data_IF_270314851989
#
_entry.id   IF_270314851989
#
_cell.length_a   1.000
_cell.length_b   1.000
_cell.length_c   1.000
_cell.angle_alpha   90.00
_cell.angle_beta   90.00
_cell.angle_gamma   90.00
#
_symmetry.space_group_name_H-M   'P 1'
#
loop_
_entity.id
_entity.type
_entity.pdbx_description
1 polymer ?
2 non-polymer ?
3 non-polymer ?
4 water ?
#
# COMPACT_ATOMS: atom_id res chain seq x y z
N UNK A 1 -15.48 -18.18 -3.80
CA UNK A 1 -15.86 -18.00 -2.37
C UNK A 1 -15.50 -16.60 -1.91
N UNK A 2 -15.27 -16.39 -0.61
CA UNK A 2 -14.94 -15.05 -0.16
C UNK A 2 -13.59 -14.63 -0.77
N UNK A 3 -13.19 -13.42 -0.44
CA UNK A 3 -11.81 -12.96 -0.74
C UNK A 3 -11.05 -13.22 0.53
N UNK A 4 -9.79 -13.61 0.38
CA UNK A 4 -8.92 -13.85 1.52
C UNK A 4 -8.06 -12.61 1.79
N UNK A 5 -7.95 -12.30 3.05
CA UNK A 5 -7.23 -11.11 3.55
C UNK A 5 -6.39 -11.44 4.76
N UNK A 6 -5.31 -10.70 4.93
CA UNK A 6 -4.40 -10.79 6.10
C UNK A 6 -4.22 -9.41 6.68
N UNK A 7 -4.22 -9.29 7.99
CA UNK A 7 -3.83 -8.05 8.67
C UNK A 7 -2.31 -7.93 8.68
N UNK A 8 -1.81 -6.75 8.41
CA UNK A 8 -0.37 -6.54 8.39
C UNK A 8 -0.01 -5.08 8.57
N UNK A 9 1.23 -4.82 8.89
CA UNK A 9 1.85 -3.51 8.78
C UNK A 9 2.93 -3.58 7.71
N UNK A 10 3.32 -2.41 7.23
CA UNK A 10 4.41 -2.25 6.29
C UNK A 10 5.43 -1.29 6.88
N UNK A 11 6.71 -1.55 6.63
CA UNK A 11 7.79 -0.57 6.90
C UNK A 11 8.70 -0.48 5.68
N UNK A 12 9.12 0.74 5.34
CA UNK A 12 10.03 0.96 4.19
C UNK A 12 11.41 0.37 4.53
N UNK A 13 12.28 0.35 3.54
CA UNK A 13 13.55 -0.37 3.73
C UNK A 13 14.48 0.44 4.63
N UNK A 14 14.10 1.68 4.94
CA UNK A 14 14.88 2.47 5.94
C UNK A 14 14.24 2.29 7.27
N UNK A 15 13.25 1.39 7.39
CA UNK A 15 12.54 0.96 8.59
C UNK A 15 11.66 2.10 9.13
N UNK A 16 11.14 2.92 8.25
CA UNK A 16 10.07 3.87 8.62
C UNK A 16 8.70 3.19 8.59
N UNK A 17 7.90 3.48 9.60
CA UNK A 17 6.53 3.02 9.81
C UNK A 17 5.58 4.01 9.10
N UNK A 18 4.39 3.52 8.79
CA UNK A 18 3.34 4.32 8.10
C UNK A 18 2.25 4.68 9.10
N UNK A 19 1.89 5.96 9.12
CA UNK A 19 0.84 6.52 10.03
C UNK A 19 -0.11 7.39 9.21
N UNK A 20 -1.26 7.74 9.80
CA UNK A 20 -2.21 8.76 9.26
C UNK A 20 -1.54 10.14 9.26
N UNK A 21 -2.06 11.08 8.46
CA UNK A 21 -1.63 12.50 8.42
C UNK A 21 -2.77 13.35 7.85
N UNK A 22 -3.97 13.16 8.40
CA UNK A 22 -5.23 13.73 7.89
C UNK A 22 -6.20 12.62 7.50
N UNK A 23 -7.48 12.96 7.19
CA UNK A 23 -8.51 11.95 6.92
C UNK A 23 -8.20 10.94 5.80
N UNK A 24 -7.37 11.32 4.83
CA UNK A 24 -7.03 10.52 3.62
C UNK A 24 -5.51 10.57 3.34
N UNK A 25 -4.67 10.81 4.34
CA UNK A 25 -3.22 11.00 4.05
C UNK A 25 -2.37 10.10 4.94
N UNK A 26 -1.34 9.51 4.32
CA UNK A 26 -0.35 8.62 4.98
C UNK A 26 1.02 9.30 4.90
N UNK A 27 1.77 9.21 6.00
CA UNK A 27 3.18 9.67 6.07
C UNK A 27 4.02 8.52 6.62
N UNK A 28 5.33 8.61 6.43
CA UNK A 28 6.29 7.62 6.91
C UNK A 28 7.27 8.31 7.86
N UNK A 29 7.43 7.70 8.97
CA UNK A 29 8.37 8.20 9.99
C UNK A 29 8.94 7.04 10.78
N UNK A 30 10.16 7.33 11.27
CA UNK A 30 10.82 6.45 12.22
C UNK A 30 10.03 6.42 13.53
N UNK A 31 9.68 5.24 14.01
CA UNK A 31 8.76 4.99 15.13
C UNK A 31 9.30 3.82 15.90
N UNK A 32 9.23 3.89 17.24
CA UNK A 32 9.61 2.78 18.10
C UNK A 32 8.95 3.04 19.45
N UNK A 33 8.67 1.96 20.14
CA UNK A 33 8.10 1.98 21.51
C UNK A 33 6.63 2.34 21.50
N UNK A 34 6.21 3.14 22.48
CA UNK A 34 4.76 3.43 22.70
C UNK A 34 4.17 3.95 21.38
N UNK A 35 4.85 4.89 20.72
CA UNK A 35 4.31 5.57 19.52
C UNK A 35 3.99 4.52 18.42
N UNK A 36 4.34 3.23 18.58
CA UNK A 36 4.18 2.25 17.46
C UNK A 36 2.71 1.91 17.27
N UNK A 37 1.88 2.14 18.29
CA UNK A 37 0.42 1.94 18.21
C UNK A 37 -0.14 2.85 17.12
N UNK A 38 0.55 3.93 16.74
CA UNK A 38 0.01 4.91 15.77
C UNK A 38 0.11 4.30 14.36
N UNK A 39 0.90 3.27 14.16
CA UNK A 39 1.08 2.78 12.78
C UNK A 39 -0.22 2.23 12.20
N UNK A 40 -0.38 2.34 10.89
CA UNK A 40 -1.60 1.88 10.21
C UNK A 40 -1.50 0.38 10.07
N UNK A 41 -2.58 -0.28 10.38
CA UNK A 41 -2.77 -1.70 10.08
C UNK A 41 -3.58 -1.84 8.81
N UNK A 42 -3.04 -2.57 7.88
CA UNK A 42 -3.68 -2.87 6.59
C UNK A 42 -4.42 -4.19 6.68
N UNK A 43 -5.46 -4.30 5.89
CA UNK A 43 -6.04 -5.58 5.47
C UNK A 43 -5.61 -5.77 4.04
N UNK A 44 -4.70 -6.70 3.81
CA UNK A 44 -4.18 -7.00 2.46
C UNK A 44 -5.04 -8.09 1.90
N UNK A 45 -5.80 -7.80 0.86
CA UNK A 45 -6.68 -8.76 0.17
C UNK A 45 -5.94 -9.34 -1.05
N UNK A 46 -6.15 -10.63 -1.32
CA UNK A 46 -5.50 -11.31 -2.45
C UNK A 46 -6.54 -11.38 -3.57
N UNK A 47 -6.37 -10.57 -4.57
CA UNK A 47 -7.43 -10.23 -5.53
C UNK A 47 -7.17 -10.85 -6.89
N UNK A 48 -8.17 -10.72 -7.74
CA UNK A 48 -8.09 -11.13 -9.15
C UNK A 48 -7.05 -10.30 -9.90
N UNK A 49 -6.28 -10.96 -10.74
CA UNK A 49 -5.34 -10.26 -11.63
C UNK A 49 -4.22 -11.18 -12.10
N UNK A 50 -3.45 -10.72 -13.07
CA UNK A 50 -2.26 -11.46 -13.56
C UNK A 50 -1.28 -11.74 -12.41
N UNK A 51 -0.78 -12.98 -12.29
CA UNK A 51 -0.04 -13.48 -11.11
C UNK A 51 1.12 -14.35 -11.59
N UNK A 52 2.25 -14.29 -10.91
CA UNK A 52 3.39 -15.22 -11.10
C UNK A 52 4.01 -15.53 -9.74
N UNK A 53 5.08 -16.31 -9.72
CA UNK A 53 5.59 -16.85 -8.43
C UNK A 53 5.85 -15.70 -7.48
N UNK A 54 6.44 -14.63 -8.00
CA UNK A 54 6.97 -13.57 -7.11
C UNK A 54 6.16 -12.27 -7.26
N UNK A 55 5.05 -12.32 -8.02
CA UNK A 55 4.18 -11.16 -8.38
C UNK A 55 2.73 -11.50 -8.05
N UNK A 56 2.17 -10.88 -7.01
CA UNK A 56 0.86 -11.33 -6.44
C UNK A 56 -0.04 -10.11 -6.38
N UNK A 57 -1.21 -10.12 -7.04
CA UNK A 57 -2.07 -8.93 -7.03
C UNK A 57 -2.80 -8.81 -5.70
N UNK A 58 -2.71 -7.60 -5.09
CA UNK A 58 -3.36 -7.39 -3.77
C UNK A 58 -4.10 -6.05 -3.82
N UNK A 59 -5.02 -5.90 -2.89
CA UNK A 59 -5.55 -4.58 -2.52
C UNK A 59 -5.09 -4.33 -1.09
N UNK A 60 -4.92 -3.05 -0.81
CA UNK A 60 -4.49 -2.56 0.52
C UNK A 60 -5.59 -1.71 1.11
N UNK A 61 -6.42 -2.27 1.96
CA UNK A 61 -7.40 -1.52 2.71
C UNK A 61 -6.90 -1.20 4.10
N UNK A 62 -7.40 -0.17 4.74
CA UNK A 62 -7.09 0.11 6.15
C UNK A 62 -7.96 -0.78 7.01
N UNK A 63 -7.38 -1.41 8.03
CA UNK A 63 -8.14 -2.41 8.82
C UNK A 63 -9.41 -1.80 9.43
N UNK A 64 -10.52 -2.48 9.15
CA UNK A 64 -11.91 -2.15 9.58
C UNK A 64 -12.24 -0.68 9.25
N UNK A 65 -11.74 -0.21 8.11
CA UNK A 65 -12.16 1.09 7.53
C UNK A 65 -12.50 0.82 6.07
N UNK A 66 -13.48 1.56 5.56
CA UNK A 66 -13.86 1.43 4.14
C UNK A 66 -13.01 2.42 3.35
N UNK A 67 -11.69 2.23 3.45
CA UNK A 67 -10.68 3.07 2.77
C UNK A 67 -9.65 2.13 2.15
N UNK A 68 -9.32 2.41 0.90
CA UNK A 68 -8.35 1.59 0.16
C UNK A 68 -7.33 2.53 -0.47
N UNK A 69 -6.09 2.09 -0.53
CA UNK A 69 -5.14 2.76 -1.44
C UNK A 69 -5.59 2.55 -2.88
N UNK A 70 -5.37 3.59 -3.67
CA UNK A 70 -5.98 3.76 -5.01
C UNK A 70 -5.02 4.56 -5.90
N UNK A 71 -4.88 4.17 -7.17
CA UNK A 71 -4.01 4.87 -8.12
C UNK A 71 -4.91 5.46 -9.19
N UNK A 72 -4.86 6.79 -9.28
CA UNK A 72 -5.66 7.52 -10.29
C UNK A 72 -4.78 8.60 -10.89
N UNK A 73 -5.22 9.07 -12.06
CA UNK A 73 -4.61 10.29 -12.58
C UNK A 73 -5.17 11.49 -11.82
N UNK A 74 -4.29 12.35 -11.33
CA UNK A 74 -4.71 13.61 -10.68
C UNK A 74 -3.88 14.72 -11.30
N UNK A 75 -4.54 15.80 -11.73
CA UNK A 75 -3.85 16.88 -12.47
C UNK A 75 -2.91 16.18 -13.47
N UNK A 76 -3.42 15.17 -14.18
CA UNK A 76 -2.71 14.45 -15.28
C UNK A 76 -1.51 13.61 -14.83
N UNK A 77 -1.38 13.26 -13.56
CA UNK A 77 -0.23 12.40 -13.13
C UNK A 77 -0.78 11.16 -12.40
N UNK A 78 -0.14 9.98 -12.53
CA UNK A 78 -0.45 8.83 -11.66
C UNK A 78 -0.15 9.25 -10.22
N UNK A 79 -1.16 9.18 -9.36
CA UNK A 79 -1.04 9.53 -7.93
C UNK A 79 -1.67 8.43 -7.08
N UNK A 80 -1.17 8.36 -5.87
CA UNK A 80 -1.71 7.49 -4.81
C UNK A 80 -2.75 8.31 -4.07
N UNK A 81 -3.86 7.69 -3.73
CA UNK A 81 -4.85 8.31 -2.85
C UNK A 81 -5.43 7.25 -1.92
N UNK A 82 -6.08 7.70 -0.87
CA UNK A 82 -6.93 6.85 -0.04
C UNK A 82 -8.31 7.11 -0.55
N UNK A 83 -9.07 6.11 -0.89
CA UNK A 83 -10.40 6.27 -1.50
C UNK A 83 -11.42 5.51 -0.64
N UNK A 84 -12.55 6.18 -0.35
CA UNK A 84 -13.72 5.61 0.37
C UNK A 84 -14.50 4.68 -0.56
N UNK A 85 -15.06 3.58 -0.03
CA UNK A 85 -15.91 2.67 -0.78
C UNK A 85 -17.15 2.37 0.06
N UNK A 86 -18.10 1.71 -0.58
CA UNK A 86 -19.32 1.27 0.12
C UNK A 86 -18.95 0.08 0.97
N UNK A 87 -19.05 0.14 2.31
CA UNK A 87 -18.54 -0.92 3.17
C UNK A 87 -19.34 -2.21 3.03
N UNK A 88 -20.50 -2.15 2.38
CA UNK A 88 -21.31 -3.38 2.13
C UNK A 88 -20.65 -4.23 1.04
N UNK A 89 -19.81 -3.64 0.19
CA UNK A 89 -19.41 -4.28 -1.09
C UNK A 89 -17.92 -4.65 -1.08
N UNK A 90 -17.20 -4.30 -0.03
CA UNK A 90 -15.72 -4.47 0.02
C UNK A 90 -15.34 -5.20 1.30
N UNK A 91 -14.22 -5.94 1.31
CA UNK A 91 -13.40 -6.19 0.14
C UNK A 91 -14.14 -7.17 -0.76
N UNK A 92 -13.66 -7.26 -1.99
CA UNK A 92 -14.17 -8.27 -2.94
C UNK A 92 -13.01 -8.84 -3.72
N UNK A 93 -13.24 -10.00 -4.34
CA UNK A 93 -12.13 -10.66 -5.06
C UNK A 93 -11.80 -9.86 -6.32
N UNK A 94 -12.81 -9.39 -7.05
CA UNK A 94 -12.64 -8.61 -8.29
C UNK A 94 -12.59 -7.11 -7.95
N UNK A 95 -11.50 -6.69 -7.33
CA UNK A 95 -11.32 -5.25 -7.03
C UNK A 95 -11.07 -4.53 -8.35
N UNK A 96 -11.57 -3.31 -8.47
CA UNK A 96 -11.34 -2.45 -9.63
C UNK A 96 -9.85 -2.16 -9.77
N UNK A 97 -9.37 -1.91 -10.97
CA UNK A 97 -7.92 -1.92 -11.27
C UNK A 97 -7.17 -0.85 -10.48
N UNK A 98 -7.79 0.29 -10.20
CA UNK A 98 -7.12 1.39 -9.49
C UNK A 98 -6.72 0.94 -8.08
N UNK A 99 -7.36 -0.11 -7.54
CA UNK A 99 -7.10 -0.60 -6.17
C UNK A 99 -6.03 -1.68 -6.16
N UNK A 100 -5.59 -2.15 -7.32
CA UNK A 100 -4.75 -3.35 -7.40
C UNK A 100 -3.28 -2.94 -7.48
N UNK A 101 -2.49 -3.58 -6.63
CA UNK A 101 -1.03 -3.48 -6.63
C UNK A 101 -0.49 -4.86 -6.87
N UNK A 102 0.56 -4.91 -7.65
CA UNK A 102 1.37 -6.12 -7.78
C UNK A 102 2.42 -6.12 -6.67
N UNK A 103 2.25 -7.04 -5.72
CA UNK A 103 3.22 -7.23 -4.63
C UNK A 103 4.32 -8.14 -5.17
N UNK A 104 5.48 -7.58 -5.33
CA UNK A 104 6.65 -8.20 -5.99
C UNK A 104 7.68 -8.49 -4.91
N UNK A 105 8.17 -9.72 -4.83
CA UNK A 105 9.20 -10.10 -3.85
C UNK A 105 10.53 -10.12 -4.57
N UNK A 106 11.45 -9.22 -4.26
CA UNK A 106 12.86 -9.32 -4.78
C UNK A 106 13.82 -9.17 -3.60
N UNK A 107 14.71 -10.15 -3.45
CA UNK A 107 15.83 -10.10 -2.48
C UNK A 107 15.25 -9.72 -1.12
N UNK A 108 14.26 -10.49 -0.70
CA UNK A 108 13.75 -10.51 0.68
C UNK A 108 13.09 -9.17 1.01
N UNK A 109 12.75 -8.37 -0.01
CA UNK A 109 11.98 -7.11 0.15
C UNK A 109 10.75 -7.17 -0.74
N UNK A 110 9.80 -6.29 -0.47
CA UNK A 110 8.55 -6.20 -1.26
C UNK A 110 8.52 -4.86 -1.96
N UNK A 111 8.00 -4.87 -3.17
CA UNK A 111 7.65 -3.65 -3.89
C UNK A 111 6.17 -3.78 -4.21
N UNK A 112 5.46 -2.67 -4.26
CA UNK A 112 4.04 -2.65 -4.60
C UNK A 112 3.92 -1.76 -5.84
N UNK A 113 3.81 -2.41 -6.99
CA UNK A 113 3.62 -1.72 -8.27
C UNK A 113 2.13 -1.48 -8.52
N UNK A 114 1.77 -0.31 -8.99
CA UNK A 114 0.39 -0.11 -9.46
C UNK A 114 0.04 -1.09 -10.61
N UNK A 115 -1.04 -1.86 -10.53
CA UNK A 115 -1.49 -2.70 -11.66
C UNK A 115 -1.91 -1.71 -12.76
N UNK A 116 -2.54 -0.60 -12.41
CA UNK A 116 -3.12 0.36 -13.40
C UNK A 116 -1.98 1.07 -14.12
N UNK A 117 -0.90 1.43 -13.43
CA UNK A 117 0.18 2.26 -13.98
C UNK A 117 1.48 1.48 -13.87
N UNK A 118 1.88 0.73 -14.91
CA UNK A 118 3.09 -0.08 -14.88
C UNK A 118 4.32 0.77 -14.53
N UNK A 119 5.17 0.24 -13.63
CA UNK A 119 6.44 0.82 -13.20
C UNK A 119 6.27 2.08 -12.36
N UNK A 120 5.08 2.24 -11.78
CA UNK A 120 4.80 3.20 -10.70
C UNK A 120 4.59 2.41 -9.41
N UNK A 121 5.23 2.87 -8.36
CA UNK A 121 5.37 2.11 -7.10
C UNK A 121 4.96 2.94 -5.92
N UNK A 122 4.36 2.27 -4.93
CA UNK A 122 4.24 2.88 -3.59
C UNK A 122 5.66 3.26 -3.13
N UNK A 123 5.81 4.50 -2.73
CA UNK A 123 7.12 5.12 -2.43
C UNK A 123 7.07 5.92 -1.14
N UNK A 124 8.22 6.03 -0.49
CA UNK A 124 8.40 6.97 0.59
C UNK A 124 9.63 7.84 0.29
N UNK A 125 9.69 8.98 0.97
CA UNK A 125 10.86 9.87 0.94
C UNK A 125 11.85 9.43 2.00
N UNK A 126 13.11 9.84 1.82
CA UNK A 126 14.12 9.64 2.88
C UNK A 126 13.85 10.52 4.11
N UNK A 127 13.37 11.74 3.92
CA UNK A 127 13.00 12.65 5.01
C UNK A 127 11.86 12.07 5.84
N UNK A 128 11.83 12.45 7.10
CA UNK A 128 10.81 12.05 8.11
C UNK A 128 9.53 12.84 7.83
N UNK A 129 8.38 12.20 8.05
CA UNK A 129 7.06 12.84 8.13
C UNK A 129 6.62 13.40 6.79
N UNK A 130 6.93 12.72 5.68
CA UNK A 130 6.50 13.13 4.34
C UNK A 130 5.49 12.09 3.84
N UNK A 131 4.64 12.48 2.88
CA UNK A 131 3.60 11.61 2.36
C UNK A 131 4.19 10.34 1.76
N UNK A 132 3.38 9.30 1.88
CA UNK A 132 3.50 8.11 1.02
C UNK A 132 2.93 8.50 -0.33
N UNK A 133 3.54 8.08 -1.42
CA UNK A 133 3.14 8.58 -2.74
C UNK A 133 3.40 7.53 -3.78
N UNK A 134 2.92 7.77 -4.99
CA UNK A 134 3.21 6.89 -6.13
C UNK A 134 4.36 7.49 -6.93
N UNK A 135 5.44 6.74 -7.02
CA UNK A 135 6.67 7.19 -7.68
C UNK A 135 6.90 6.41 -8.92
N UNK A 136 7.38 7.09 -9.99
CA UNK A 136 7.40 6.57 -11.37
C UNK A 136 8.71 5.85 -11.69
N UNK A 137 9.49 5.51 -10.66
CA UNK A 137 10.62 4.56 -10.84
C UNK A 137 10.83 3.77 -9.53
N UNK A 138 11.30 2.52 -9.65
CA UNK A 138 11.93 1.72 -8.56
C UNK A 138 13.44 1.97 -8.62
N UNK A 139 13.87 3.14 -9.11
CA UNK A 139 15.26 3.66 -9.04
C UNK A 139 15.33 4.91 -8.15
N UNK A 140 16.55 5.43 -7.88
CA UNK A 140 16.81 6.80 -7.38
C UNK A 140 16.78 6.94 -5.85
N UNK A 141 16.53 8.17 -5.36
CA UNK A 141 16.66 8.58 -3.94
C UNK A 141 15.43 8.13 -3.13
N UNK A 142 14.26 8.06 -3.76
CA UNK A 142 13.03 7.61 -3.06
C UNK A 142 13.05 6.11 -2.83
N UNK A 143 12.30 5.69 -1.82
CA UNK A 143 12.34 4.32 -1.32
C UNK A 143 11.12 3.59 -1.88
N UNK A 144 11.31 2.42 -2.49
CA UNK A 144 10.24 1.64 -3.16
C UNK A 144 10.21 0.23 -2.58
N UNK A 145 11.03 -0.08 -1.57
CA UNK A 145 11.15 -1.43 -0.97
C UNK A 145 10.58 -1.40 0.43
N UNK A 146 9.88 -2.44 0.81
CA UNK A 146 9.19 -2.56 2.10
C UNK A 146 9.39 -3.93 2.66
N UNK A 147 9.16 -4.07 3.97
CA UNK A 147 8.92 -5.34 4.61
C UNK A 147 7.51 -5.34 5.20
N UNK A 148 6.92 -6.52 5.30
CA UNK A 148 5.58 -6.73 5.88
C UNK A 148 5.78 -7.37 7.25
N UNK A 149 4.93 -6.99 8.19
CA UNK A 149 4.83 -7.65 9.52
C UNK A 149 3.41 -8.15 9.60
N UNK A 150 3.22 -9.37 10.00
CA UNK A 150 1.90 -10.00 10.12
C UNK A 150 1.38 -9.62 11.52
N UNK A 151 0.10 -9.28 11.55
CA UNK A 151 -0.62 -8.79 12.75
C UNK A 151 -1.74 -9.81 13.06
N UNK A 152 -2.05 -10.02 14.35
CA UNK A 152 -3.22 -10.83 14.79
C UNK A 152 -4.50 -10.27 14.17
X LIG B 1 -16.35 -11.88 -3.20
X LIG B 1 -17.71 -11.52 -2.84
X LIG B 1 -16.30 -13.24 -3.71
X LIG B 1 -15.90 -10.98 -4.22
X LIG B 1 -15.50 -11.77 -2.04
X LIG C 1 -16.20 2.08 -10.23
X LIG C 1 -15.92 1.78 -8.84
X LIG C 1 -17.20 1.16 -10.71
X LIG C 1 -16.67 3.44 -10.33
X LIG C 1 -14.99 1.93 -11.06
X LIG D 1 -1.03 10.07 1.24
X LIG D 1 -0.52 10.52 -1.51
X LIG D 1 -1.95 7.90 0.61
X LIG D 1 0.39 13.79 -0.21
X LIG D 1 0.63 12.66 -0.95
X LIG D 1 1.46 12.64 -1.87
X LIG D 1 -0.14 11.46 -0.56
X LIG D 1 -0.43 11.21 0.82
X LIG D 1 -1.32 9.22 0.21
X LIG D 1 -2.75 7.42 -0.31
X LIG D 1 -2.72 7.94 1.68
X LIG D 1 -0.98 7.03 0.91
X LIG D 1 -1.12 9.36 -1.13
#
# INVERSE_FOLDING_TARGET
>A
APVRSLNCTLRDSQQKSLVMSGPYELKALHLQGQDMEQQVVFSMSFVQGEESNDKIPVALGLKEKNLYLSCVLKDDKPTLQLESVDPKNYPKKKMEKRFVFNKIEINNKLEFESAQFPNWYISTSQAENMPVFLGGTKGGQDITDFTMQFVSS
>B hetero
1 SO4 S O1 O2 O3 O4
>C hetero
1 SO4 S O1 O2 O3 O4
>D hetero
1 S7J N1 C4 C5 N C O C1 C2 C3 F F1 F2 N2
#
